data_IF_865629344965
#
_entry.id   IF_865629344965
#
_cell.length_a   1.000
_cell.length_b   1.000
_cell.length_c   1.000
_cell.angle_alpha   90.00
_cell.angle_beta   90.00
_cell.angle_gamma   90.00
#
_symmetry.space_group_name_H-M   'P 1'
#
loop_
_entity.id
_entity.type
_entity.pdbx_description
1 polymer ?
#
# COMPACT_ATOMS: atom_id res chain seq x y z
N UNK A 1 40.50 -14.18 -13.91
CA UNK A 1 40.69 -14.91 -12.46
C UNK A 1 39.29 -14.35 -11.60
N UNK A 2 38.52 -14.92 -10.74
CA UNK A 2 37.48 -14.26 -10.13
C UNK A 2 36.13 -15.15 -10.84
N UNK A 3 36.07 -16.38 -10.64
CA UNK A 3 36.00 -16.93 -8.97
C UNK A 3 35.07 -16.89 -8.91
N UNK A 4 33.71 -17.98 -8.68
CA UNK A 4 32.33 -17.75 -7.85
C UNK A 4 31.60 -17.17 -7.33
N UNK A 5 30.32 -17.48 -7.84
CA UNK A 5 28.66 -17.42 -6.63
C UNK A 5 28.40 -18.56 -7.19
N UNK A 6 28.36 -19.73 -6.34
CA UNK A 6 27.44 -20.92 -6.27
C UNK A 6 26.45 -20.60 -5.69
N UNK A 7 25.46 -21.53 -6.75
CA UNK A 7 23.81 -21.67 -5.92
C UNK A 7 23.46 -20.71 -6.03
N UNK A 8 22.42 -20.38 -7.50
CA UNK A 8 21.22 -19.23 -6.97
C UNK A 8 19.94 -20.67 -7.33
N UNK A 9 19.53 -21.03 -6.38
CA UNK A 9 18.21 -21.66 -6.24
C UNK A 9 17.15 -20.49 -6.73
N UNK A 10 16.99 -21.53 -7.97
CA UNK A 10 16.04 -20.13 -8.89
C UNK A 10 14.85 -20.90 -8.33
N UNK A 11 14.01 -19.90 -7.27
CA UNK A 11 12.57 -20.62 -6.74
C UNK A 11 11.57 -19.98 -8.48
N UNK A 12 11.29 -20.86 -9.03
CA UNK A 12 10.60 -20.31 -10.31
C UNK A 12 8.96 -20.25 -9.40
N UNK A 13 8.41 -19.36 -9.67
CA UNK A 13 7.42 -19.30 -9.35
C UNK A 13 6.47 -19.55 -10.50
N UNK A 14 5.76 -20.74 -10.04
CA UNK A 14 4.98 -21.43 -11.30
C UNK A 14 4.01 -19.74 -11.74
N UNK A 15 3.91 -19.44 -13.15
CA UNK A 15 2.89 -18.46 -13.52
C UNK A 15 1.93 -19.07 -13.91
N UNK A 16 0.79 -18.44 -12.68
CA UNK A 16 -0.21 -18.30 -12.42
C UNK A 16 -0.81 -18.08 -13.34
N UNK A 17 -1.17 -18.67 -14.35
CA UNK A 17 -2.40 -18.31 -15.34
C UNK A 17 -3.64 -17.69 -14.96
N UNK A 18 -4.06 -16.71 -14.56
CA UNK A 18 -5.05 -15.76 -13.70
C UNK A 18 -4.61 -14.71 -14.76
N UNK A 19 -6.23 -14.74 -15.46
CA UNK A 19 -6.55 -13.52 -16.38
C UNK A 19 -6.17 -12.07 -15.61
N UNK A 20 -5.22 -11.48 -15.46
CA UNK A 20 -4.81 -10.63 -15.36
C UNK A 20 -5.46 -9.10 -16.45
N UNK A 21 -6.72 -8.59 -15.43
CA UNK A 21 -7.27 -7.46 -15.80
C UNK A 21 -6.23 -6.54 -16.31
N UNK A 22 -6.12 -6.21 -17.82
CA UNK A 22 -5.19 -5.01 -18.16
C UNK A 22 -5.09 -3.92 -16.88
N UNK A 23 -3.92 -3.88 -16.24
CA UNK A 23 -3.43 -3.00 -15.70
C UNK A 23 -3.68 -1.80 -15.96
N UNK A 24 -4.20 -0.25 -15.85
CA UNK A 24 -4.42 0.73 -15.94
C UNK A 24 -3.28 1.67 -15.25
N UNK A 25 -2.49 2.27 -16.03
CA UNK A 25 -1.73 3.34 -15.16
C UNK A 25 -1.41 4.94 -15.39
N UNK A 26 -2.32 5.42 -14.44
CA UNK A 26 -2.25 6.69 -14.86
C UNK A 26 -1.24 7.42 -14.43
N UNK A 27 -0.47 8.43 -14.76
CA UNK A 27 0.68 9.80 -14.07
C UNK A 27 -0.19 10.88 -13.88
N UNK A 28 -0.38 11.61 -12.68
CA UNK A 28 -1.11 12.86 -12.29
C UNK A 28 0.42 13.70 -11.98
N UNK A 29 1.00 14.86 -12.63
CA UNK A 29 1.64 15.86 -12.31
C UNK A 29 0.50 16.91 -10.80
N UNK A 30 1.35 16.76 -10.07
CA UNK A 30 0.05 17.02 -8.83
C UNK A 30 1.27 18.29 -8.20
N UNK A 31 0.67 19.91 -8.32
CA UNK A 31 1.40 20.67 -7.20
C UNK A 31 1.51 20.41 -6.03
N UNK A 32 2.43 20.66 -5.23
CA UNK A 32 3.06 19.96 -3.99
C UNK A 32 2.13 20.03 -2.81
N UNK A 33 1.18 21.24 -2.26
CA UNK A 33 0.94 21.36 -1.83
C UNK A 33 -0.63 20.55 -2.17
N UNK A 34 -0.65 20.73 -3.70
CA UNK A 34 -2.02 19.57 -3.57
C UNK A 34 -1.91 18.42 -3.50
N UNK A 35 -0.97 17.60 -3.31
CA UNK A 35 -0.94 16.24 -3.25
C UNK A 35 -1.63 15.58 -1.85
N UNK A 36 -1.76 16.18 -1.22
CA UNK A 36 -2.79 15.77 0.33
C UNK A 36 -4.57 15.89 -0.13
N UNK A 37 -4.66 16.88 -0.84
CA UNK A 37 -6.11 16.76 -1.31
C UNK A 37 -6.63 15.57 -2.27
N UNK A 38 -5.51 15.32 -3.27
CA UNK A 38 -5.51 14.36 -4.47
C UNK A 38 -5.42 13.06 -4.15
N UNK A 39 -4.93 13.03 -3.14
CA UNK A 39 -4.68 11.73 -2.26
C UNK A 39 -5.77 11.43 -1.67
N UNK A 40 -6.00 12.01 -0.73
CA UNK A 40 -7.69 12.08 -0.49
C UNK A 40 -8.89 11.41 -1.00
N UNK A 41 -8.59 12.46 -2.14
CA UNK A 41 -9.92 12.09 -3.11
C UNK A 41 -9.61 10.47 -3.76
N UNK A 42 -8.26 10.22 -4.44
CA UNK A 42 -8.23 8.91 -4.66
C UNK A 42 -8.56 7.92 -3.63
N UNK A 43 -8.10 8.41 -2.50
CA UNK A 43 -8.37 7.46 -1.37
C UNK A 43 -10.06 7.05 -0.88
N UNK A 44 -10.85 8.19 -0.84
CA UNK A 44 -12.37 8.03 -0.48
C UNK A 44 -13.22 7.27 -1.95
N UNK A 45 -12.55 7.05 -2.63
CA UNK A 45 -13.17 6.11 -4.16
C UNK A 45 -13.53 5.21 -3.54
N UNK A 46 -15.18 4.33 -3.82
CA UNK A 46 -15.54 3.45 -3.91
C UNK A 46 -13.99 1.81 -4.10
N UNK A 47 -14.76 1.05 -3.07
CA UNK A 47 -13.46 -0.19 -2.98
C UNK A 47 -12.56 0.26 -2.40
N UNK A 48 -11.20 -0.40 -2.35
CA UNK A 48 -9.92 -0.82 -1.33
C UNK A 48 -9.13 0.22 -2.26
N UNK A 49 -8.67 0.83 -1.57
CA UNK A 49 -7.32 1.29 -2.20
C UNK A 49 -5.95 1.63 -1.25
N UNK A 50 -4.75 0.41 -2.02
CA UNK A 50 -3.66 0.55 -1.30
C UNK A 50 -2.60 1.85 -2.07
N UNK A 51 -2.27 2.42 -0.82
CA UNK A 51 -1.94 3.43 -0.93
C UNK A 51 -0.11 3.47 -1.07
N UNK A 52 1.07 3.30 -1.67
CA UNK A 52 2.43 3.41 -1.75
C UNK A 52 3.48 4.80 -1.03
N UNK A 53 4.24 4.78 -0.18
CA UNK A 53 4.66 6.18 0.11
C UNK A 53 6.13 5.59 0.70
N UNK A 54 7.01 6.58 0.37
CA UNK A 54 8.87 5.78 0.44
C UNK A 54 9.05 5.80 2.02
N UNK A 55 8.42 6.21 2.64
CA UNK A 55 9.06 6.38 4.21
C UNK A 55 8.31 6.30 5.10
N UNK A 56 8.31 5.32 6.66
CA UNK A 56 6.95 5.04 7.44
C UNK A 56 6.72 6.04 7.82
N UNK A 57 7.44 7.13 8.25
CA UNK A 57 6.97 8.98 8.83
C UNK A 57 5.45 8.76 7.93
N UNK A 58 6.19 8.98 6.61
CA UNK A 58 5.25 9.43 5.55
C UNK A 58 3.91 8.88 5.31
N UNK A 59 3.73 7.38 5.69
CA UNK A 59 2.69 6.57 5.61
C UNK A 59 1.84 7.01 6.89
N UNK A 60 2.53 7.07 7.83
CA UNK A 60 1.74 7.99 9.69
C UNK A 60 1.31 9.27 8.94
N UNK A 61 1.91 10.27 8.63
CA UNK A 61 1.73 11.43 8.25
C UNK A 61 0.19 10.94 7.38
N UNK A 62 0.25 10.52 6.37
CA UNK A 62 -0.78 10.42 5.49
C UNK A 62 -1.94 9.60 6.30
N UNK A 63 -1.80 8.81 6.41
CA UNK A 63 -2.79 7.55 7.91
C UNK A 63 -3.57 8.35 8.90
N UNK A 64 -2.75 9.82 9.24
CA UNK A 64 -2.89 10.83 10.24
C UNK A 64 -4.38 11.97 9.56
N UNK A 65 -3.91 12.15 8.33
CA UNK A 65 -4.12 13.19 7.15
C UNK A 65 -5.79 12.76 6.75
N UNK A 66 -5.42 11.28 6.76
CA UNK A 66 -7.23 10.69 5.44
C UNK A 66 -7.72 10.52 6.66
N UNK A 67 -7.37 9.86 8.10
CA UNK A 67 -8.19 9.96 9.22
C UNK A 67 -9.24 11.17 9.79
N UNK A 68 -8.23 12.31 9.55
CA UNK A 68 -8.64 13.41 9.96
C UNK A 68 -9.69 14.21 8.63
N UNK A 69 -9.36 13.75 7.42
CA UNK A 69 -10.34 14.21 6.82
C UNK A 69 -11.49 12.73 6.31
N UNK A 70 -11.95 12.58 7.74
CA UNK A 70 -12.73 11.31 7.33
C UNK A 70 -12.80 9.67 6.64
N UNK A 71 -11.67 9.67 6.15
CA UNK A 71 -11.53 8.67 5.17
C UNK A 71 -10.69 7.36 6.15
N UNK A 72 -11.34 6.09 5.86
CA UNK A 72 -11.13 4.96 6.94
C UNK A 72 -9.56 4.48 6.29
N UNK A 73 -8.62 4.50 7.55
CA UNK A 73 -7.13 4.39 6.74
C UNK A 73 -6.81 3.68 8.00
N UNK A 74 -5.73 2.55 7.45
CA UNK A 74 -4.50 2.27 8.30
C UNK A 74 -3.23 2.02 7.61
N UNK A 75 -2.13 2.28 9.10
CA UNK A 75 -0.67 2.34 8.33
C UNK A 75 0.01 1.24 8.58
N UNK A 76 0.75 0.39 7.53
CA UNK A 76 1.64 -0.51 6.97
C UNK A 76 2.42 -0.48 6.74
N UNK A 77 3.77 -0.74 7.77
CA UNK A 77 5.11 -0.49 7.85
C UNK A 77 5.85 -1.38 8.19
N UNK A 78 7.22 -1.53 8.24
CA UNK A 78 8.37 -2.71 9.12
C UNK A 78 8.18 -2.04 10.78
N UNK A 79 7.69 -0.48 11.02
CA UNK A 79 8.00 0.11 12.35
C UNK A 79 6.71 -0.47 12.86
N UNK A 80 5.85 -1.02 12.63
CA UNK A 80 4.69 -1.92 12.97
C UNK A 80 4.91 -3.18 13.84
N UNK A 81 4.55 -3.77 14.71
CA UNK A 81 4.66 -4.83 15.11
C UNK A 81 3.56 -6.26 14.13
N UNK A 82 4.31 -6.81 14.33
CA UNK A 82 3.92 -7.81 13.41
C UNK A 82 2.46 -8.25 13.61
N UNK A 83 2.00 -8.32 14.85
CA UNK A 83 0.51 -8.38 15.32
C UNK A 83 -0.60 -7.05 14.05
N UNK A 84 -0.22 -6.42 14.80
CA UNK A 84 -0.78 -5.12 14.05
C UNK A 84 -1.00 -4.90 12.34
N UNK A 85 0.26 -5.69 11.62
CA UNK A 85 0.33 -5.83 10.07
C UNK A 85 -0.15 -6.68 9.95
N UNK A 86 -0.71 -8.07 10.49
CA UNK A 86 -1.81 -9.09 10.28
C UNK A 86 -2.56 -8.41 10.58
N UNK A 87 -3.06 -7.80 11.11
CA UNK A 87 -4.59 -7.07 11.69
C UNK A 87 -4.85 -5.78 10.65
N UNK A 88 -3.64 -5.28 10.17
CA UNK A 88 -4.39 -4.20 9.33
C UNK A 88 -4.53 -5.29 7.70
N UNK A 89 -3.73 -6.02 7.38
CA UNK A 89 -4.22 -6.22 6.13
C UNK A 89 -5.18 -7.42 6.34
N UNK A 90 -5.40 -8.46 7.22
CA UNK A 90 -7.30 -8.71 7.49
C UNK A 90 -8.14 -7.57 7.29
N UNK A 91 -8.51 -6.71 7.91
CA UNK A 91 -9.15 -5.81 7.83
C UNK A 91 -8.93 -4.88 6.40
N UNK A 92 -7.71 -4.93 5.96
CA UNK A 92 -8.09 -4.40 4.68
C UNK A 92 -8.42 -5.74 3.84
N UNK A 93 -8.53 -6.93 3.63
CA UNK A 93 -9.63 -8.14 2.85
C UNK A 93 -10.72 -7.85 3.18
N UNK A 94 -11.09 -7.94 4.87
CA UNK A 94 -12.52 -8.34 4.90
C UNK A 94 -13.40 -6.84 4.80
N UNK A 95 -12.80 -5.23 4.72
CA UNK A 95 -13.12 -4.20 4.87
C UNK A 95 -12.77 -3.48 6.13
N UNK A 96 -12.27 -2.76 6.22
CA UNK A 96 -12.01 -1.47 7.80
C UNK A 96 -13.51 -1.33 8.61
N UNK A 97 -13.47 -1.96 9.19
CA UNK A 97 -14.67 -1.59 10.18
C UNK A 97 -13.91 -0.83 11.13
N UNK A 98 -14.99 0.22 11.14
CA UNK A 98 -15.29 1.71 12.22
C UNK A 98 -14.80 0.83 13.38
N UNK A 99 -13.46 0.58 14.19
CA UNK A 99 -13.55 0.49 15.33
C UNK A 99 -14.20 1.71 16.28
N UNK A 100 -15.05 1.62 16.77
CA UNK A 100 -16.38 2.16 17.95
C UNK A 100 -15.45 2.26 19.16
#
# INVERSE_FOLDING_TARGET
MQRYLRDRAVHSVDPSSSAVSAIEHHVFAVHGLDRYAVTTEIAARDGRVLLFLDTKHGVDQLTRHLRASGVAAAALHSGKSQPRRTRTLAQFKNGLRRDG
#
